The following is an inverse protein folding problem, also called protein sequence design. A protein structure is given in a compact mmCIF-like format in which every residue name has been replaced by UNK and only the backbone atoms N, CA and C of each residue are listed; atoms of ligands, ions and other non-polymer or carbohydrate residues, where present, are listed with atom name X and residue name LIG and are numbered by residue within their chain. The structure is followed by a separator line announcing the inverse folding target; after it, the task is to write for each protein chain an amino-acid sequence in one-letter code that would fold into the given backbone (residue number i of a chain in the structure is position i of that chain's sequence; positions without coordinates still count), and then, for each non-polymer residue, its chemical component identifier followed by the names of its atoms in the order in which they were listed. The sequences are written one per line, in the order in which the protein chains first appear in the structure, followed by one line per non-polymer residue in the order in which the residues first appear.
data_IF_578611444058
#
_entry.id   IF_578611444058
#
_cell.length_a   1.000
_cell.length_b   1.000
_cell.length_c   1.000
_cell.angle_alpha   90.00
_cell.angle_beta   90.00
_cell.angle_gamma   90.00
#
_symmetry.space_group_name_H-M   'P 1'
#
loop_
_entity.id
_entity.type
_entity.pdbx_description
1 polymer ?
#
# COMPACT_ATOMS: atom_id res chain seq x y z
N UNK A 1 5.00 -4.81 -12.21
CA UNK A 1 3.57 -4.38 -11.37
C UNK A 1 3.45 -4.48 -10.06
N UNK A 2 3.35 -3.22 -9.19
CA UNK A 2 3.30 -3.88 -8.26
C UNK A 2 2.00 -3.58 -7.30
N UNK A 3 1.67 -3.79 -5.63
CA UNK A 3 0.30 -4.13 -5.35
C UNK A 3 0.80 -4.18 -3.90
N UNK A 4 0.34 -3.34 -3.27
CA UNK A 4 -0.14 -3.12 -2.10
C UNK A 4 -0.42 -3.95 -1.30
N UNK A 5 -0.61 -4.94 0.09
CA UNK A 5 -1.23 -5.72 0.71
C UNK A 5 -1.76 -5.38 2.18
N UNK A 6 -2.87 -5.23 2.36
CA UNK A 6 -3.20 -4.48 4.21
C UNK A 6 -3.66 -5.94 4.84
N UNK A 7 -3.15 -5.92 5.65
CA UNK A 7 -3.64 -6.69 6.92
C UNK A 7 -4.61 -7.17 7.49
N UNK A 8 -5.74 -6.29 6.79
CA UNK A 8 -7.41 -5.90 7.19
C UNK A 8 -7.81 -6.40 5.97
N UNK A 9 -7.57 -6.69 5.08
CA UNK A 9 -7.83 -6.86 3.88
C UNK A 9 -8.36 -8.24 3.27
N UNK A 10 -9.08 -9.15 2.50
CA UNK A 10 -8.97 -10.21 2.16
C UNK A 10 -7.97 -10.44 1.30
N UNK A 11 -7.04 -11.34 1.54
CA UNK A 11 -5.34 -11.52 1.01
C UNK A 11 -6.04 -12.82 -0.33
N UNK A 12 -6.00 -11.60 -1.01
CA UNK A 12 -6.71 -12.72 -2.25
C UNK A 12 -6.35 -11.65 -3.14
N UNK A 13 -5.65 -12.37 -4.38
CA UNK A 13 -5.15 -11.91 -5.59
C UNK A 13 -6.51 -11.80 -6.68
N UNK A 14 -7.27 -11.66 -7.31
CA UNK A 14 -8.27 -11.29 -8.27
C UNK A 14 -7.68 -10.81 -9.90
N UNK A 15 -7.94 -11.94 -10.41
CA UNK A 15 -7.24 -11.53 -12.00
C UNK A 15 -8.23 -11.41 -13.19
N UNK A 16 -8.48 -10.41 -13.16
CA UNK A 16 -9.50 -10.43 -15.18
C UNK A 16 -9.00 -10.05 -16.17
N UNK A 17 -8.88 -11.00 -17.08
CA UNK A 17 -8.29 -10.53 -18.49
C UNK A 17 -9.50 -10.23 -19.79
N UNK A 18 -8.89 -9.37 -20.55
CA UNK A 18 -9.80 -8.42 -21.25
C UNK A 18 -9.40 -8.41 -22.31
N UNK A 19 -9.71 -8.72 -23.53
CA UNK A 19 -9.48 -8.38 -24.93
C UNK A 19 -9.70 -6.70 -25.22
N UNK A 20 -9.15 -6.18 -25.87
CA UNK A 20 -8.98 -4.40 -25.67
C UNK A 20 -9.46 -4.54 -27.57
N UNK A 21 -10.78 -3.68 -27.66
CA UNK A 21 -11.24 -3.68 -28.90
C UNK A 21 -12.08 -1.88 -28.95
N UNK A 22 -12.08 -1.84 -30.35
CA UNK A 22 -12.68 -0.45 -30.39
C UNK A 22 -14.06 0.23 -30.04
N UNK A 23 -14.83 -1.19 -29.82
CA UNK A 23 -16.43 -0.44 -29.36
C UNK A 23 -16.60 -1.10 -27.93
N UNK A 24 -16.76 -2.65 -27.68
CA UNK A 24 -16.27 -2.90 -26.31
C UNK A 24 -15.25 -4.20 -26.15
N UNK A 25 -14.74 -3.68 -24.78
CA UNK A 25 -13.74 -4.99 -24.40
C UNK A 25 -14.55 -6.14 -24.07
N UNK A 26 -13.93 -7.54 -24.72
CA UNK A 26 -14.38 -8.57 -24.58
C UNK A 26 -13.94 -9.48 -23.48
N UNK A 27 -14.66 -10.16 -22.27
CA UNK A 27 -14.04 -10.44 -21.15
C UNK A 27 -13.50 -11.65 -21.82
N UNK A 28 -12.31 -12.22 -21.46
CA UNK A 28 -11.57 -13.21 -21.42
C UNK A 28 -11.16 -14.42 -20.58
N UNK A 29 -11.95 -14.19 -19.06
CA UNK A 29 -11.57 -15.28 -17.96
C UNK A 29 -11.42 -14.29 -16.66
N UNK A 30 -11.67 -15.07 -16.01
CA UNK A 30 -10.99 -14.70 -14.39
C UNK A 30 -10.04 -16.08 -13.61
N UNK A 31 -9.41 -15.56 -12.78
CA UNK A 31 -9.25 -16.70 -11.37
C UNK A 31 -9.03 -15.69 -10.55
N UNK A 32 -8.84 -16.32 -9.53
CA UNK A 32 -8.35 -15.97 -7.94
C UNK A 32 -7.12 -16.92 -7.40
N UNK A 33 -6.11 -16.06 -6.66
CA UNK A 33 -5.06 -16.80 -6.16
C UNK A 33 -5.26 -16.29 -4.42
N UNK A 34 -5.18 -16.75 -3.68
CA UNK A 34 -5.00 -16.61 -2.31
C UNK A 34 -3.32 -16.71 -2.30
N UNK A 35 -3.33 -15.65 -1.35
CA UNK A 35 -1.90 -15.36 -1.16
C UNK A 35 -1.69 -15.51 0.24
N UNK A 36 -2.48 -16.08 1.11
CA UNK A 36 -2.23 -16.51 2.78
C UNK A 36 -1.38 -17.80 2.30
N UNK A 37 -1.69 -18.47 1.23
CA UNK A 37 -1.13 -19.77 1.19
C UNK A 37 0.32 -19.99 0.61
N UNK A 38 0.98 -18.49 -0.07
CA UNK A 38 1.65 -18.21 -0.78
C UNK A 38 2.92 -17.96 0.80
N UNK A 39 4.23 -18.55 0.24
CA UNK A 39 5.47 -18.06 0.88
C UNK A 39 5.95 -16.50 1.09
N UNK A 40 6.28 -16.28 2.03
CA UNK A 40 6.95 -14.65 1.42
C UNK A 40 8.42 -14.31 1.04
N UNK A 41 8.53 -13.20 0.86
CA UNK A 41 10.05 -13.26 0.30
C UNK A 41 10.47 -14.48 -0.86
N UNK A 42 9.68 -14.83 -1.21
CA UNK A 42 10.06 -15.70 -2.50
C UNK A 42 9.31 -15.75 -3.55
N UNK A 43 9.74 -15.90 -4.86
CA UNK A 43 9.33 -15.75 -6.15
C UNK A 43 8.67 -16.79 -6.39
N UNK A 44 7.21 -17.31 -6.38
CA UNK A 44 6.31 -18.14 -6.96
C UNK A 44 5.76 -18.42 -8.22
N UNK A 45 6.38 -19.51 -8.95
CA UNK A 45 5.76 -19.57 -10.59
C UNK A 45 4.63 -20.11 -10.12
N UNK A 46 3.42 -19.44 -10.81
CA UNK A 46 1.93 -19.88 -10.61
C UNK A 46 1.46 -20.31 -11.93
N UNK A 47 1.30 -20.93 -12.44
CA UNK A 47 0.22 -21.36 -13.52
C UNK A 47 -1.10 -21.46 -12.91
N UNK A 48 -2.06 -20.34 -13.56
CA UNK A 48 -3.69 -20.42 -13.07
C UNK A 48 -4.36 -20.81 -13.62
N UNK A 49 -5.43 -21.56 -14.22
CA UNK A 49 -6.75 -21.81 -15.12
C UNK A 49 -7.30 -20.83 -15.25
N UNK A 50 -7.76 -19.96 -15.63
CA UNK A 50 -9.20 -19.43 -16.28
C UNK A 50 -10.61 -20.03 -15.90
N UNK A 51 -11.39 -19.36 -15.52
CA UNK A 51 -12.85 -20.02 -15.25
C UNK A 51 -13.41 -20.12 -16.33
N UNK A 52 -14.28 -21.32 -16.65
CA UNK A 52 -14.73 -21.73 -17.67
C UNK A 52 -14.04 -22.20 -18.83
N UNK A 53 -12.39 -22.46 -18.78
CA UNK A 53 -11.88 -23.11 -19.77
C UNK A 53 -11.48 -22.07 -20.50
N UNK A 54 -11.26 -20.95 -20.27
CA UNK A 54 -10.98 -19.67 -21.18
C UNK A 54 -9.41 -19.75 -21.64
N UNK A 55 -8.62 -20.43 -20.76
CA UNK A 55 -7.04 -20.90 -21.21
C UNK A 55 -6.53 -20.65 -19.62
N UNK A 56 -5.24 -20.06 -19.55
CA UNK A 56 -4.25 -20.44 -18.48
C UNK A 56 -3.30 -18.98 -18.67
N UNK A 57 -3.39 -18.87 -17.10
CA UNK A 57 -1.90 -17.57 -16.80
C UNK A 57 -0.77 -17.87 -16.20
N UNK A 58 0.39 -17.01 -16.55
CA UNK A 58 1.34 -17.64 -16.27
C UNK A 58 2.22 -16.27 -14.97
N UNK A 59 2.13 -16.89 -14.04
CA UNK A 59 2.30 -15.10 -13.38
C UNK A 59 4.12 -15.69 -12.35
N UNK A 60 4.46 -15.16 -12.34
CA UNK A 60 6.02 -15.06 -11.40
C UNK A 60 5.57 -13.72 -9.88
N UNK A 61 5.00 -14.27 -8.97
CA UNK A 61 4.40 -13.66 -7.82
C UNK A 61 5.55 -13.49 -6.37
N UNK A 62 5.54 -12.89 -6.24
CA UNK A 62 6.84 -12.27 -4.54
C UNK A 62 5.97 -11.39 -3.96
N UNK A 63 5.75 -11.86 -2.49
CA UNK A 63 5.13 -11.58 -1.47
C UNK A 63 6.36 -10.60 -0.51
N UNK A 64 6.46 -9.45 -0.98
CA UNK A 64 7.88 -8.99 -0.28
C UNK A 64 7.52 -8.07 0.64
N UNK A 65 8.14 -8.11 1.85
CA UNK A 65 7.74 -8.08 3.45
C UNK A 65 7.63 -6.27 3.32
N UNK A 66 7.20 -5.23 3.57
CA UNK A 66 6.94 -4.59 4.95
C UNK A 66 5.56 -4.85 5.04
N UNK A 67 4.83 -5.55 5.56
CA UNK A 67 3.61 -5.78 5.80
C UNK A 67 3.40 -4.95 7.52
N UNK A 68 4.00 -4.08 7.80
CA UNK A 68 3.96 -3.24 8.64
C UNK A 68 2.66 -2.35 8.82
N UNK A 69 1.78 -3.18 10.08
CA UNK A 69 0.68 -2.32 9.83
C UNK A 69 0.67 -1.19 10.55
N UNK A 70 1.90 -0.07 10.30
CA UNK A 70 2.39 1.13 11.09
C UNK A 70 2.48 2.08 9.45
N UNK A 71 1.62 2.70 8.87
CA UNK A 71 1.61 4.31 9.17
C UNK A 71 2.36 4.31 7.66
N UNK A 72 2.96 3.49 6.37
CA UNK A 72 3.43 4.23 5.71
C UNK A 72 2.60 4.86 4.96
N UNK A 73 2.40 6.19 5.53
CA UNK A 73 2.42 7.15 5.25
C UNK A 73 2.74 7.84 3.71
N UNK A 74 2.41 7.17 2.36
CA UNK A 74 2.93 6.66 1.29
C UNK A 74 3.48 8.40 1.19
N UNK A 75 4.91 8.22 1.16
CA UNK A 75 5.78 9.21 1.36
C UNK A 75 5.32 10.39 -0.35
N UNK A 76 5.06 9.67 -1.20
CA UNK A 76 4.86 9.84 -2.56
C UNK A 76 3.50 11.11 -2.65
N UNK A 77 2.66 10.15 -1.88
CA UNK A 77 1.20 10.91 -1.59
C UNK A 77 0.80 11.82 -0.41
N UNK A 78 1.51 11.51 0.76
CA UNK A 78 1.93 12.96 1.49
C UNK A 78 1.37 14.37 1.13
N UNK A 79 0.44 14.93 2.03
CA UNK A 79 -0.36 16.31 1.34
C UNK A 79 -0.62 16.57 3.21
N UNK A 80 0.13 17.76 3.20
CA UNK A 80 -0.19 18.64 4.50
C UNK A 80 -1.22 18.82 4.75
N UNK A 81 -1.74 18.58 5.60
CA UNK A 81 -3.46 18.73 6.24
C UNK A 81 -3.77 20.13 7.13
N UNK A 82 -4.31 20.54 6.05
CA UNK A 82 -4.47 22.23 7.16
C UNK A 82 -5.00 22.39 8.35
N UNK A 83 -5.29 21.17 8.64
CA UNK A 83 -6.05 21.23 10.19
C UNK A 83 -5.09 20.80 10.98
N UNK A 84 -4.18 20.05 10.88
CA UNK A 84 -2.87 19.89 11.79
C UNK A 84 -1.92 21.12 11.79
N UNK A 85 -1.74 21.87 10.66
CA UNK A 85 -1.31 23.18 10.91
C UNK A 85 -2.20 24.02 11.53
N UNK A 86 -3.12 24.10 11.40
CA UNK A 86 -4.56 25.22 12.54
C UNK A 86 -4.22 24.54 14.30
N UNK A 87 -4.41 23.82 14.15
CA UNK A 87 -3.89 23.04 15.53
C UNK A 87 -2.94 23.37 16.31
N UNK A 88 -1.37 23.58 15.46
CA UNK A 88 -0.33 23.45 15.93
C UNK A 88 -0.22 24.98 16.08
N UNK A 89 -0.62 25.84 15.38
CA UNK A 89 -0.57 27.41 15.44
C UNK A 89 -1.43 27.90 16.70
N UNK A 90 -2.50 27.30 17.02
CA UNK A 90 -3.44 27.66 18.24
C UNK A 90 -2.66 26.92 19.27
N UNK A 91 -1.91 25.47 19.58
CA UNK A 91 -1.27 25.09 20.50
C UNK A 91 0.06 26.12 20.91
N UNK A 92 0.74 26.24 19.99
CA UNK A 92 2.02 27.57 19.84
C UNK A 92 1.82 28.94 19.72
N UNK A 93 0.55 29.22 20.04
CA UNK A 93 -0.12 30.95 20.20
C UNK A 93 0.44 31.93 21.03
N UNK A 94 1.42 32.63 20.56
CA UNK A 94 1.74 33.68 22.17
C UNK A 94 1.04 33.98 22.97
N UNK A 95 -0.19 33.92 22.84
CA UNK A 95 -1.03 34.04 24.00
C UNK A 95 -1.23 32.54 25.36
N UNK A 96 -0.60 31.49 24.64
CA UNK A 96 -0.39 30.22 25.50
C UNK A 96 1.34 29.64 25.71
N UNK A 97 2.15 30.80 25.30
CA UNK A 97 3.36 30.46 25.21
C UNK A 97 4.24 30.62 27.12
N UNK A 98 3.16 30.72 28.06
CA UNK A 98 3.77 30.54 29.47
C UNK A 98 2.57 29.73 30.10
N UNK A 99 1.92 28.81 29.35
CA UNK A 99 1.11 27.92 29.84
C UNK A 99 1.95 26.37 30.52
N UNK A 100 2.87 26.47 29.16
CA UNK A 100 4.19 25.18 29.59
C UNK A 100 5.35 25.82 28.75
N UNK A 101 6.00 26.20 29.86
CA UNK A 101 7.74 26.57 29.32
C UNK A 101 8.43 24.93 28.89
N UNK A 102 8.26 24.11 29.46
CA UNK A 102 8.92 22.56 29.48
C UNK A 102 8.50 21.91 27.62
N UNK A 103 7.23 22.44 27.34
CA UNK A 103 6.94 22.21 25.74
C UNK A 103 7.69 23.33 24.91
N UNK A 104 8.42 23.41 24.09
CA UNK A 104 9.59 24.00 23.19
C UNK A 104 8.84 23.90 21.45
N UNK A 105 8.16 23.02 21.68
CA UNK A 105 7.67 23.30 20.03
C UNK A 105 7.44 21.12 18.93
N UNK A 106 7.10 21.38 17.82
CA UNK A 106 6.89 20.16 17.52
C UNK A 106 7.81 20.08 16.49
N UNK A 107 7.66 18.23 16.28
CA UNK A 107 9.03 18.05 15.38
C UNK A 107 8.27 17.16 14.60
N UNK A 108 8.23 16.92 13.14
CA UNK A 108 8.13 15.78 11.92
C UNK A 108 9.06 15.48 11.18
N UNK A 109 9.22 14.21 11.38
CA UNK A 109 10.48 13.37 10.72
C UNK A 109 9.65 12.95 9.37
N UNK A 110 10.56 12.57 8.47
CA UNK A 110 9.90 12.63 6.51
C UNK A 110 11.63 11.34 6.93
N UNK A 111 11.12 9.81 6.74
CA UNK A 111 12.28 8.92 6.37
C UNK A 111 12.19 8.70 5.19
N UNK A 112 12.92 8.90 4.39
CA UNK A 112 13.08 8.78 3.39
C UNK A 112 13.77 6.91 3.13
N UNK A 113 14.79 6.54 3.24
CA UNK A 113 15.63 5.63 3.37
C UNK A 113 16.17 5.29 4.05
N UNK A 114 16.84 4.00 4.71
CA UNK A 114 17.68 3.61 5.75
C UNK A 114 18.66 2.67 4.42
N UNK A 115 20.31 2.64 5.21
CA UNK A 115 21.01 1.64 4.34
C UNK A 115 21.60 1.10 5.38
N UNK A 116 22.22 -0.17 5.89
CA UNK A 116 23.37 -0.91 6.44
C UNK A 116 22.88 -1.25 7.71
N UNK A 117 21.60 -1.94 8.28
CA UNK A 117 21.02 -2.53 9.14
C UNK A 117 21.24 -3.14 9.48
N UNK A 118 22.31 -3.65 10.42
CA UNK A 118 22.92 -4.86 11.01
C UNK A 118 21.95 -5.90 11.04
#
# INVERSE_FOLDING_TARGET
FDLHLYDDQSQELELTVWDKDRSKDDFMGRCNIALSQLEREKTHRIKQELDEGAGTIFLLLTISGTTASETISDLTTYEENPRERQVLDERYALQRTFHNLRDVGHLTVRVYRAQGLA
#
